data_IF_309840108238
#
_entry.id   IF_309840108238
#
_cell.length_a   1.000
_cell.length_b   1.000
_cell.length_c   1.000
_cell.angle_alpha   90.00
_cell.angle_beta   90.00
_cell.angle_gamma   90.00
#
_symmetry.space_group_name_H-M   'P 1'
#
loop_
_entity.id
_entity.type
_entity.pdbx_description
1 polymer ?
#
# COMPACT_ATOMS: atom_id res chain seq x y z
N UNK A 1 -0.02 -21.53 0.85
CA UNK A 1 0.30 -20.16 1.42
C UNK A 1 0.01 -19.41 0.52
N UNK A 2 -1.10 -18.49 0.84
CA UNK A 2 -1.63 -17.61 -0.16
C UNK A 2 -0.94 -16.27 0.62
N UNK A 3 -0.53 -15.36 -0.73
CA UNK A 3 0.41 -13.80 -0.61
C UNK A 3 -0.43 -12.81 -1.42
N UNK A 4 -0.92 -11.94 -1.08
CA UNK A 4 -1.30 -11.02 -1.43
C UNK A 4 -0.38 -9.78 -0.72
N UNK A 5 -0.34 -9.05 -2.19
CA UNK A 5 0.95 -8.26 -2.15
C UNK A 5 0.45 -7.16 -3.21
N UNK A 6 0.24 -5.35 -2.27
CA UNK A 6 -0.53 -4.58 -2.49
C UNK A 6 0.78 -3.07 -2.19
N UNK A 7 0.97 -2.56 -3.23
CA UNK A 7 1.61 -1.57 -3.54
C UNK A 7 0.88 -0.08 -3.48
N UNK A 8 1.08 0.68 -2.07
CA UNK A 8 0.57 1.45 -1.41
C UNK A 8 1.25 2.85 -1.70
N UNK A 9 2.73 2.66 -1.49
CA UNK A 9 3.05 3.69 -2.26
C UNK A 9 4.33 3.63 -3.89
N UNK A 10 4.41 4.51 -4.76
CA UNK A 10 5.05 4.05 -5.78
C UNK A 10 5.49 5.67 -6.79
N UNK A 11 6.69 6.03 -7.40
CA UNK A 11 6.17 7.20 -8.17
C UNK A 11 5.55 6.87 -9.18
N UNK A 12 4.68 6.41 -9.44
CA UNK A 12 3.60 6.50 -10.78
C UNK A 12 2.58 5.78 -10.17
N UNK A 13 1.34 5.95 -10.44
CA UNK A 13 -0.10 5.57 -10.46
C UNK A 13 -0.81 5.80 -11.35
N UNK A 14 -1.88 4.72 -12.04
CA UNK A 14 -2.03 4.03 -13.47
C UNK A 14 -3.56 3.82 -13.02
N UNK A 15 -4.75 4.29 -13.43
CA UNK A 15 -5.85 3.52 -13.67
C UNK A 15 -6.72 3.25 -12.35
N UNK A 16 -6.17 4.00 -11.26
CA UNK A 16 -6.66 4.41 -10.30
C UNK A 16 -7.49 5.37 -9.51
N UNK A 17 -8.37 5.92 -9.95
CA UNK A 17 -9.01 7.03 -9.31
C UNK A 17 -8.82 7.26 -7.92
N UNK A 18 -8.27 8.38 -7.37
CA UNK A 18 -8.15 8.98 -6.01
C UNK A 18 -6.84 8.38 -5.46
N UNK A 19 -5.87 7.47 -5.91
CA UNK A 19 -4.64 7.32 -5.77
C UNK A 19 -3.85 8.15 -6.06
N UNK A 20 -2.69 8.13 -4.86
CA UNK A 20 -1.74 9.54 -5.63
C UNK A 20 -0.25 8.97 -5.95
N UNK A 21 0.36 9.15 -6.67
CA UNK A 21 2.18 8.89 -7.03
C UNK A 21 2.47 9.91 -5.70
N UNK A 22 3.86 9.09 -5.20
CA UNK A 22 4.82 9.99 -4.03
C UNK A 22 6.17 9.03 -4.54
N UNK A 23 7.40 9.76 -4.76
CA UNK A 23 8.42 9.42 -5.10
C UNK A 23 9.28 8.74 -3.53
N UNK A 24 8.45 7.61 -3.54
CA UNK A 24 8.84 6.74 -2.37
C UNK A 24 8.16 5.43 -2.49
N UNK A 25 8.37 4.44 -1.53
CA UNK A 25 7.82 2.90 -1.54
C UNK A 25 7.10 2.37 0.06
N UNK A 26 6.01 1.83 -0.73
CA UNK A 26 5.45 1.09 0.42
C UNK A 26 4.81 -0.01 0.15
N UNK A 27 4.75 -1.43 0.33
CA UNK A 27 3.81 -2.45 0.15
C UNK A 27 3.31 -2.68 1.19
N UNK A 28 1.78 -3.12 1.46
CA UNK A 28 1.26 -3.95 2.58
C UNK A 28 1.19 -5.47 2.00
N UNK A 29 2.07 -6.58 2.75
CA UNK A 29 2.06 -8.00 2.43
C UNK A 29 1.28 -8.65 3.44
N UNK A 30 0.34 -9.26 2.84
CA UNK A 30 -0.79 -10.07 3.55
C UNK A 30 -0.43 -11.95 3.44
N UNK A 31 -0.41 -12.41 4.54
CA UNK A 31 0.17 -13.38 4.62
C UNK A 31 -1.19 -14.50 5.17
N UNK A 32 -1.03 -16.05 5.43
CA UNK A 32 -1.62 -16.86 6.04
C UNK A 32 -1.08 -16.81 7.81
N UNK A 33 0.03 -16.19 7.96
CA UNK A 33 0.45 -15.68 9.14
C UNK A 33 0.46 -14.19 10.02
N UNK A 34 -0.07 -13.56 9.46
CA UNK A 34 0.10 -12.34 9.19
C UNK A 34 0.37 -11.38 8.74
N UNK A 35 0.09 -9.99 8.50
CA UNK A 35 0.56 -8.54 7.84
C UNK A 35 1.87 -8.39 8.24
N UNK A 36 2.36 -7.63 7.11
CA UNK A 36 3.65 -7.16 7.16
C UNK A 36 3.50 -5.44 6.16
N UNK A 37 3.79 -4.40 6.69
CA UNK A 37 4.06 -2.90 6.14
C UNK A 37 5.31 -3.28 5.83
N UNK A 38 6.02 -3.33 4.52
CA UNK A 38 7.07 -3.03 4.23
C UNK A 38 7.90 -1.81 3.66
N UNK A 39 8.14 -0.72 4.53
CA UNK A 39 8.51 0.40 3.80
C UNK A 39 7.15 1.29 4.02
N UNK A 40 7.43 2.76 4.16
CA UNK A 40 6.36 3.96 4.78
C UNK A 40 6.52 5.07 3.43
N UNK A 41 7.17 4.59 2.42
CA UNK A 41 7.12 5.92 1.71
C UNK A 41 7.82 7.20 2.52
N UNK A 42 7.16 8.44 1.91
CA UNK A 42 7.74 9.54 2.73
C UNK A 42 6.52 10.23 3.18
N UNK A 43 5.23 9.09 3.29
CA UNK A 43 3.68 9.47 4.33
C UNK A 43 2.96 9.90 3.56
N UNK A 44 2.68 10.38 2.71
CA UNK A 44 1.47 11.29 1.79
C UNK A 44 0.86 10.13 1.55
N UNK A 45 1.37 9.39 0.27
CA UNK A 45 0.37 8.54 0.04
C UNK A 45 0.33 6.99 0.16
N UNK A 46 0.58 6.59 1.28
CA UNK A 46 0.32 5.65 2.34
C UNK A 46 -0.93 5.54 3.05
N UNK A 47 -1.19 6.46 3.99
CA UNK A 47 -3.14 6.26 4.35
C UNK A 47 -3.64 6.31 3.39
N UNK A 48 -3.57 7.46 2.17
CA UNK A 48 -4.47 7.41 1.40
C UNK A 48 -5.02 6.52 0.66
N UNK A 49 -4.03 5.63 -0.32
CA UNK A 49 -3.71 4.66 -1.07
C UNK A 49 -4.19 3.51 -0.41
N UNK A 50 -4.16 3.35 1.18
CA UNK A 50 -4.63 2.27 1.34
C UNK A 50 -6.05 2.09 2.12
N UNK A 51 -7.02 3.33 1.81
CA UNK A 51 -8.01 3.75 1.78
C UNK A 51 -8.91 3.75 0.90
N UNK A 52 -8.11 3.61 -0.18
CA UNK A 52 -8.65 3.47 -1.54
C UNK A 52 -8.51 2.25 -2.37
N UNK A 53 -7.69 1.69 -1.98
CA UNK A 53 -7.55 0.16 -2.16
C UNK A 53 -8.13 -0.40 -1.33
N UNK A 54 -8.96 -0.31 -0.28
CA UNK A 54 -9.42 -0.89 1.24
C UNK A 54 -8.59 -2.06 1.33
N UNK A 55 -7.51 -1.47 1.83
CA UNK A 55 -6.58 -1.97 2.77
C UNK A 55 -6.47 -1.70 4.46
N UNK A 56 -6.94 -2.35 5.38
CA UNK A 56 -6.63 -1.77 6.75
C UNK A 56 -5.01 -2.54 7.32
N UNK A 57 -4.39 -0.83 7.98
CA UNK A 57 -3.38 -1.14 8.43
C UNK A 57 -3.02 -1.31 9.74
N UNK A 58 -4.91 -1.30 10.51
CA UNK A 58 -4.44 -1.68 11.86
C UNK A 58 -4.31 -3.08 12.44
N UNK A 59 -4.23 -3.71 11.83
CA UNK A 59 -4.68 -5.52 11.80
C UNK A 59 -2.79 -6.01 12.03
#
# INVERSE_FOLDING_TARGET
MNIEVTVLCENSVFNRVGAIAEHGWSVFIQTDYGNYLFDTGQGLALINNARVLRKDLTT
#
